data_IF_126396019026
#
_entry.id   IF_126396019026
#
_cell.length_a   1.000
_cell.length_b   1.000
_cell.length_c   1.000
_cell.angle_alpha   90.00
_cell.angle_beta   90.00
_cell.angle_gamma   90.00
#
_symmetry.space_group_name_H-M   'P 1'
#
loop_
_entity.id
_entity.type
_entity.pdbx_description
1 polymer ?
#
# COMPACT_ATOMS: atom_id res chain seq x y z
N UNK A 1 -43.58 6.33 74.42
CA UNK A 1 -42.79 5.45 73.66
C UNK A 1 -40.90 5.84 72.97
N UNK A 2 -40.13 5.45 74.02
CA UNK A 2 -38.94 6.05 73.76
C UNK A 2 -37.92 5.30 73.45
N UNK A 3 -37.53 5.59 71.93
CA UNK A 3 -36.85 5.02 71.37
C UNK A 3 -35.34 4.94 71.95
N UNK A 4 -34.45 4.18 72.37
CA UNK A 4 -33.52 4.17 73.03
C UNK A 4 -32.18 4.08 71.48
N UNK A 5 -31.26 5.26 71.70
CA UNK A 5 -30.01 5.60 70.61
C UNK A 5 -28.62 4.35 71.27
N UNK A 6 -28.93 3.24 70.60
CA UNK A 6 -27.81 2.32 70.84
C UNK A 6 -26.29 3.41 70.59
N UNK A 7 -25.27 3.14 71.35
CA UNK A 7 -24.06 3.78 71.40
C UNK A 7 -23.55 3.23 70.05
N UNK A 8 -23.59 4.11 69.35
CA UNK A 8 -22.82 3.45 67.70
C UNK A 8 -20.94 3.75 68.43
N UNK A 9 -20.68 2.67 68.39
CA UNK A 9 -19.32 2.48 68.83
C UNK A 9 -18.56 2.82 67.89
N UNK A 10 -17.68 3.86 68.19
CA UNK A 10 -16.53 4.33 67.55
C UNK A 10 -15.81 3.86 66.31
N UNK A 11 -15.27 2.30 66.14
CA UNK A 11 -14.77 1.81 65.37
C UNK A 11 -16.13 1.77 63.80
N UNK A 12 -17.63 1.99 64.18
CA UNK A 12 -18.57 2.02 63.10
C UNK A 12 -18.12 3.18 62.48
N UNK A 13 -18.25 4.42 62.88
CA UNK A 13 -17.89 5.48 62.48
C UNK A 13 -16.74 5.96 61.47
N UNK A 14 -15.42 4.92 61.95
CA UNK A 14 -14.42 4.74 61.49
C UNK A 14 -14.56 4.07 60.24
N UNK A 15 -14.99 2.95 60.15
CA UNK A 15 -14.89 2.21 59.52
C UNK A 15 -16.37 2.82 58.19
N UNK A 16 -17.18 3.69 58.61
CA UNK A 16 -17.97 4.73 57.64
C UNK A 16 -17.22 5.94 56.83
N UNK A 17 -16.01 6.12 57.66
CA UNK A 17 -15.97 7.26 57.23
C UNK A 17 -14.57 6.76 55.93
N UNK A 18 -13.99 5.89 56.10
CA UNK A 18 -12.93 4.89 55.48
C UNK A 18 -14.06 4.51 54.02
N UNK A 19 -15.15 3.99 53.99
CA UNK A 19 -16.26 3.97 52.85
C UNK A 19 -16.42 4.85 51.94
N UNK A 20 -16.37 6.05 52.57
CA UNK A 20 -16.90 7.19 52.11
C UNK A 20 -15.60 7.93 51.78
N UNK A 21 -14.21 7.38 52.22
CA UNK A 21 -13.09 8.35 51.60
C UNK A 21 -12.78 7.72 49.99
N UNK A 22 -12.55 6.34 50.07
CA UNK A 22 -12.40 5.23 48.98
C UNK A 22 -14.02 5.12 47.62
N UNK A 23 -15.28 5.80 48.15
CA UNK A 23 -16.02 6.41 47.28
C UNK A 23 -15.59 7.41 46.28
N UNK A 24 -15.62 8.08 47.44
CA UNK A 24 -14.81 10.00 46.60
C UNK A 24 -13.69 9.19 45.69
N UNK A 25 -12.20 8.49 45.97
CA UNK A 25 -11.11 8.14 45.32
C UNK A 25 -11.97 7.29 43.88
N UNK A 26 -12.60 6.60 44.32
CA UNK A 26 -13.09 5.83 42.77
C UNK A 26 -13.51 6.74 42.13
N UNK A 27 -14.62 7.46 42.53
CA UNK A 27 -15.37 8.64 41.79
C UNK A 27 -14.34 9.79 41.04
N UNK A 28 -13.36 9.96 42.12
CA UNK A 28 -12.58 11.09 41.62
C UNK A 28 -11.43 10.61 40.30
N UNK A 29 -10.89 9.02 40.51
CA UNK A 29 -10.48 8.21 39.22
C UNK A 29 -11.42 7.93 38.18
N UNK A 30 -12.49 7.88 38.44
CA UNK A 30 -13.61 7.81 37.35
C UNK A 30 -14.21 9.00 36.60
N UNK A 31 -13.96 10.17 37.18
CA UNK A 31 -13.46 11.44 36.56
C UNK A 31 -12.61 11.78 35.64
N UNK A 32 -11.30 11.77 36.39
CA UNK A 32 -10.28 11.56 35.56
C UNK A 32 -10.01 11.24 34.07
N UNK A 33 -10.58 9.71 34.30
CA UNK A 33 -10.23 8.82 33.15
C UNK A 33 -11.52 9.06 31.99
N UNK A 34 -12.48 9.92 32.58
CA UNK A 34 -13.40 10.57 31.74
C UNK A 34 -12.95 11.33 31.15
N UNK A 35 -12.50 12.85 31.92
CA UNK A 35 -12.10 13.72 31.55
C UNK A 35 -10.63 13.57 30.62
N UNK A 36 -9.98 12.47 30.65
CA UNK A 36 -8.66 12.29 29.93
C UNK A 36 -9.63 11.05 28.08
N UNK A 37 -10.25 10.67 28.66
CA UNK A 37 -11.09 10.33 27.28
C UNK A 37 -12.07 10.95 26.64
N UNK A 38 -12.27 12.59 27.20
CA UNK A 38 -12.48 13.46 25.92
C UNK A 38 -11.39 14.96 25.56
N UNK A 39 -10.49 14.59 26.46
CA UNK A 39 -9.31 15.38 25.66
C UNK A 39 -8.81 14.47 24.09
N UNK A 40 -8.25 13.78 24.49
CA UNK A 40 -7.81 12.81 23.65
C UNK A 40 -7.74 12.77 22.18
N UNK A 41 -9.40 12.95 21.30
CA UNK A 41 -9.50 12.55 20.23
C UNK A 41 -8.92 13.16 19.32
N UNK A 42 -8.87 14.31 19.54
CA UNK A 42 -8.77 15.68 18.32
C UNK A 42 -7.27 16.16 18.23
N UNK A 43 -6.94 16.78 19.71
CA UNK A 43 -5.65 17.36 19.84
C UNK A 43 -4.30 15.95 19.50
N UNK A 44 -3.86 14.53 19.53
CA UNK A 44 -3.47 14.06 18.82
C UNK A 44 -3.60 13.72 17.61
N UNK A 45 -4.69 13.60 16.95
CA UNK A 45 -4.67 13.48 15.58
C UNK A 45 -4.46 14.43 14.99
N UNK A 46 -4.50 16.26 15.35
CA UNK A 46 -3.65 16.59 14.78
C UNK A 46 -2.73 17.00 15.04
N UNK A 47 -1.72 16.55 15.96
CA UNK A 47 -0.43 16.41 16.11
C UNK A 47 0.21 15.35 15.35
N UNK A 48 -0.20 14.17 15.24
CA UNK A 48 0.05 13.56 14.14
C UNK A 48 -0.02 13.32 12.88
N UNK A 49 -1.12 14.22 12.69
CA UNK A 49 -1.19 15.00 10.80
C UNK A 49 0.16 15.92 10.96
N UNK A 50 0.09 16.69 11.44
CA UNK A 50 1.35 17.82 11.26
C UNK A 50 2.81 17.06 11.42
N UNK A 51 2.97 16.37 12.16
CA UNK A 51 3.97 15.23 11.86
C UNK A 51 4.53 15.16 11.07
N UNK A 52 3.26 14.02 10.08
CA UNK A 52 3.80 13.94 9.09
C UNK A 52 3.45 14.75 7.90
N UNK A 53 2.85 15.99 7.99
CA UNK A 53 3.35 16.91 6.63
C UNK A 53 4.67 17.31 7.00
N UNK A 54 5.26 17.51 8.02
CA UNK A 54 6.46 18.02 8.23
C UNK A 54 7.73 17.18 8.03
N UNK A 55 7.64 15.52 8.14
CA UNK A 55 8.39 14.57 7.38
C UNK A 55 8.16 15.14 5.83
N UNK A 56 6.82 14.86 5.59
CA UNK A 56 7.03 14.62 3.88
C UNK A 56 7.37 15.75 3.38
N UNK A 57 7.80 17.32 3.90
CA UNK A 57 8.03 18.47 3.40
C UNK A 57 9.65 18.57 3.03
N UNK A 58 10.15 17.34 4.79
CA UNK A 58 11.70 17.59 5.21
C UNK A 58 11.86 16.32 3.87
N UNK A 59 11.40 15.38 3.78
CA UNK A 59 12.22 14.47 3.09
C UNK A 59 11.99 14.86 1.40
N UNK A 60 11.11 16.33 1.31
CA UNK A 60 10.85 16.74 -0.43
C UNK A 60 12.26 17.79 -0.24
N UNK A 61 12.40 18.60 0.86
CA UNK A 61 13.43 19.65 0.44
C UNK A 61 15.14 18.67 0.79
N UNK A 62 15.01 17.78 1.42
CA UNK A 62 16.48 16.60 1.27
C UNK A 62 16.35 15.71 0.13
N UNK A 63 15.19 15.46 -0.94
CA UNK A 63 15.24 14.71 -1.69
C UNK A 63 16.62 15.39 -2.87
N UNK A 64 17.80 14.70 -2.82
CA UNK A 64 19.07 14.95 -3.03
C UNK A 64 19.45 13.07 -4.44
N UNK A 65 18.63 12.22 -4.32
CA UNK A 65 18.37 11.01 -4.63
C UNK A 65 18.48 11.37 -6.12
N UNK A 66 19.14 11.70 -7.12
CA UNK A 66 19.15 11.43 -8.12
C UNK A 66 19.35 9.53 -8.81
N UNK A 67 18.11 9.48 -10.08
CA UNK A 67 18.02 8.13 -10.96
C UNK A 67 19.60 8.24 -11.53
N UNK A 68 20.02 7.28 -12.01
CA UNK A 68 21.04 6.90 -12.07
C UNK A 68 21.36 8.11 -13.66
N UNK A 69 20.51 8.35 -14.40
CA UNK A 69 20.91 9.16 -15.35
C UNK A 69 20.66 10.36 -15.28
N UNK A 70 20.39 11.36 -14.18
CA UNK A 70 20.41 12.26 -13.35
C UNK A 70 18.91 13.01 -14.15
N UNK A 71 18.15 12.73 -14.31
CA UNK A 71 16.91 13.35 -15.04
C UNK A 71 15.54 12.99 -13.97
N UNK A 72 15.32 12.40 -13.04
CA UNK A 72 14.70 12.16 -11.67
C UNK A 72 15.12 12.63 -11.10
N UNK A 73 14.02 13.07 -9.97
CA UNK A 73 14.34 13.33 -8.29
C UNK A 73 12.97 12.07 -8.08
N UNK A 74 14.05 11.15 -6.51
CA UNK A 74 13.09 10.04 -6.41
C UNK A 74 12.92 10.19 -4.98
N UNK A 75 11.82 10.00 -4.41
CA UNK A 75 11.32 10.52 -2.71
C UNK A 75 11.04 9.20 -2.40
N UNK A 76 11.57 8.23 -1.57
CA UNK A 76 11.68 7.19 -1.41
C UNK A 76 10.78 6.72 0.73
N UNK A 77 10.07 6.20 0.78
CA UNK A 77 9.12 5.80 1.46
C UNK A 77 8.41 7.07 2.24
N UNK A 78 7.57 7.78 1.84
CA UNK A 78 7.19 9.02 2.36
C UNK A 78 6.63 9.39 3.47
N UNK A 79 6.20 8.30 4.17
CA UNK A 79 5.50 8.06 5.37
C UNK A 79 6.25 7.17 6.63
N UNK A 80 6.99 7.07 5.86
CA UNK A 80 8.28 6.04 6.90
C UNK A 80 9.58 6.66 7.56
N UNK A 81 10.13 6.51 8.45
CA UNK A 81 11.26 6.57 8.72
C UNK A 81 12.28 5.29 8.30
N UNK A 82 13.30 5.02 7.91
CA UNK A 82 14.24 4.44 7.29
C UNK A 82 14.36 3.34 8.79
N UNK A 83 13.47 2.22 8.75
CA UNK A 83 13.27 0.79 9.64
C UNK A 83 14.12 0.30 9.02
N UNK A 84 14.97 -0.74 9.72
CA UNK A 84 16.32 -1.27 9.80
C UNK A 84 15.84 -2.88 9.67
N UNK A 85 14.34 -2.93 10.05
CA UNK A 85 13.78 -4.24 10.02
C UNK A 85 14.41 -5.49 8.92
N UNK A 86 14.23 -6.61 9.15
CA UNK A 86 14.62 -7.72 8.72
C UNK A 86 13.83 -8.35 7.47
N UNK A 87 14.53 -8.67 6.26
CA UNK A 87 13.77 -9.31 4.96
C UNK A 87 12.83 -10.34 5.80
N UNK A 88 11.34 -9.91 5.11
CA UNK A 88 10.75 -11.27 5.51
C UNK A 88 10.32 -11.97 4.71
N UNK A 89 11.04 -13.35 5.41
CA UNK A 89 10.84 -14.78 4.31
C UNK A 89 9.37 -15.21 4.41
N UNK A 90 9.75 -15.91 2.95
CA UNK A 90 8.42 -16.63 2.54
C UNK A 90 7.40 -15.94 2.22
N UNK A 91 7.38 -14.38 2.05
CA UNK A 91 6.04 -13.71 2.32
C UNK A 91 6.27 -12.52 0.76
N UNK A 92 5.31 -12.13 0.13
CA UNK A 92 5.25 -11.13 -1.35
C UNK A 92 4.61 -9.88 -1.04
N UNK A 93 5.53 -8.92 -1.31
CA UNK A 93 5.25 -7.47 -1.80
C UNK A 93 4.45 -7.30 -2.65
N UNK A 94 3.29 -6.83 -2.74
CA UNK A 94 2.55 -6.32 -4.35
C UNK A 94 3.00 -4.88 -4.87
N UNK A 95 3.58 -4.71 -5.59
CA UNK A 95 4.27 -3.86 -6.57
C UNK A 95 3.77 -3.46 -7.83
N UNK A 96 2.96 -2.22 -7.25
CA UNK A 96 2.59 -1.12 -9.01
C UNK A 96 3.00 0.00 -8.58
N UNK A 97 2.96 1.05 -9.92
CA UNK A 97 3.50 2.21 -10.29
C UNK A 97 1.59 2.76 -10.76
N UNK A 98 2.08 3.91 -10.38
CA UNK A 98 0.87 4.86 -11.09
C UNK A 98 0.56 6.26 -11.45
N UNK A 99 0.21 7.22 -11.75
CA UNK A 99 0.20 8.41 -12.19
C UNK A 99 -0.48 8.88 -10.24
N UNK A 100 -0.33 10.43 -10.05
CA UNK A 100 -1.09 11.22 -9.57
C UNK A 100 -2.61 11.12 -9.59
N UNK A 101 -3.15 11.10 -11.03
CA UNK A 101 -4.31 10.99 -11.15
C UNK A 101 -5.11 9.60 -10.52
N UNK A 102 -4.49 8.86 -10.92
CA UNK A 102 -4.75 7.25 -10.85
C UNK A 102 -4.82 6.65 -9.23
N UNK A 103 -4.19 7.42 -8.21
CA UNK A 103 -4.00 7.35 -6.92
C UNK A 103 -5.16 6.40 -5.83
N UNK A 104 -6.46 6.78 -6.43
CA UNK A 104 -7.96 6.41 -5.96
C UNK A 104 -7.89 4.57 -6.52
N UNK A 105 -7.34 4.28 -7.19
CA UNK A 105 -6.95 3.13 -7.29
C UNK A 105 -6.33 1.88 -6.49
N UNK A 106 -5.62 2.52 -5.54
CA UNK A 106 -4.74 2.45 -4.20
C UNK A 106 -5.98 1.50 -3.39
N UNK A 107 -7.10 2.53 -3.20
CA UNK A 107 -7.85 1.86 -2.19
C UNK A 107 -8.69 0.58 -2.44
N UNK A 108 -9.15 0.54 -3.44
CA UNK A 108 -9.35 -0.95 -3.76
C UNK A 108 -8.33 -1.91 -3.51
N UNK A 109 -7.22 -1.39 -4.14
CA UNK A 109 -6.35 -2.84 -4.19
C UNK A 109 -5.91 -3.16 -2.89
N UNK A 110 -5.87 -2.01 -1.90
CA UNK A 110 -5.06 -2.25 -0.30
C UNK A 110 -6.31 -3.30 0.18
N UNK A 111 -7.92 -2.81 0.27
CA UNK A 111 -9.03 -3.12 0.39
C UNK A 111 -8.76 -5.34 0.30
N UNK A 112 -8.09 -5.14 -1.28
CA UNK A 112 -8.08 -6.79 -1.34
C UNK A 112 -7.26 -7.68 -1.17
N UNK A 113 -5.80 -6.46 -1.16
CA UNK A 113 -4.53 -7.56 -0.96
C UNK A 113 -4.14 -7.08 0.58
N UNK A 114 -3.71 -8.27 1.17
CA UNK A 114 -3.78 -8.16 2.90
C UNK A 114 -2.59 -8.20 3.12
N UNK A 115 -1.21 -8.00 2.19
CA UNK A 115 -0.32 -7.96 2.68
C UNK A 115 0.27 -6.21 2.51
N UNK A 116 1.73 -5.94 2.66
CA UNK A 116 2.51 -4.68 1.88
C UNK A 116 2.53 -4.70 0.34
N UNK A 117 2.22 -3.14 0.35
CA UNK A 117 2.30 -2.61 -1.27
C UNK A 117 2.98 -1.39 -1.73
N UNK A 118 3.70 -1.95 -2.43
CA UNK A 118 5.05 -0.65 -2.90
C UNK A 118 4.04 -0.54 -4.47
N UNK A 119 4.31 1.17 -3.87
CA UNK A 119 4.16 1.97 -4.97
C UNK A 119 4.46 2.99 -5.33
N UNK A 120 5.54 3.18 -6.85
CA UNK A 120 5.64 4.51 -7.29
C UNK A 120 4.99 5.30 -7.65
N UNK A 121 4.59 6.61 -7.44
CA UNK A 121 3.86 7.84 -7.98
C UNK A 121 4.49 8.82 -8.81
N UNK A 122 4.54 8.46 -10.39
CA UNK A 122 4.89 9.81 -10.99
C UNK A 122 3.77 11.25 -11.24
N UNK A 123 4.37 11.67 -10.86
CA UNK A 123 3.85 12.76 -11.39
C UNK A 123 4.65 14.12 -11.85
N UNK A 124 4.23 15.73 -11.93
CA UNK A 124 5.04 16.56 -12.19
C UNK A 124 5.10 18.09 -11.79
N UNK A 125 5.56 19.18 -11.25
CA UNK A 125 5.90 20.09 -10.72
C UNK A 125 3.93 21.04 -10.93
N UNK A 126 3.85 20.74 -11.68
CA UNK A 126 2.44 21.56 -11.70
C UNK A 126 1.24 20.76 -10.90
N UNK A 127 1.78 19.56 -10.65
CA UNK A 127 0.75 18.49 -10.00
C UNK A 127 1.44 18.05 -8.60
N UNK A 128 2.29 18.07 -8.44
CA UNK A 128 3.03 18.21 -6.92
C UNK A 128 2.01 18.02 -6.09
N UNK A 129 1.83 19.51 -6.00
CA UNK A 129 0.94 19.56 -4.76
C UNK A 129 -0.10 18.71 -4.19
N UNK A 130 -1.28 18.64 -5.70
CA UNK A 130 -2.28 17.63 -5.50
C UNK A 130 -1.67 16.13 -5.12
N UNK A 131 -0.42 15.48 -5.84
CA UNK A 131 0.03 14.07 -6.02
C UNK A 131 0.47 14.25 -4.03
N UNK A 132 1.00 15.59 -3.42
CA UNK A 132 1.08 15.40 -2.52
C UNK A 132 -0.22 15.26 -1.31
N UNK A 133 -0.94 16.30 -1.65
CA UNK A 133 -2.95 15.96 -1.11
C UNK A 133 -3.46 15.05 -0.62
N UNK A 134 -3.50 14.27 -2.18
CA UNK A 134 -4.03 12.81 -2.38
C UNK A 134 -3.18 11.80 -1.77
N UNK A 135 -2.00 11.90 -1.36
CA UNK A 135 -1.30 10.93 -0.49
C UNK A 135 -1.29 10.67 0.77
N UNK A 136 -1.05 12.37 1.15
CA UNK A 136 -1.52 12.20 2.60
C UNK A 136 -2.51 12.21 2.86
N UNK A 137 -3.97 12.62 2.09
CA UNK A 137 -5.42 12.06 2.54
C UNK A 137 -5.47 10.12 2.56
N UNK A 138 -4.89 9.86 1.49
CA UNK A 138 -5.23 8.23 1.34
C UNK A 138 -4.06 7.56 2.61
N UNK A 139 -3.01 8.11 3.11
CA UNK A 139 -2.42 7.71 4.42
C UNK A 139 -3.07 8.51 5.34
N UNK A 140 -3.77 8.79 5.95
CA UNK A 140 -4.66 9.94 7.32
C UNK A 140 -6.13 9.19 7.40
N UNK A 141 -6.75 8.89 6.06
CA UNK A 141 -8.11 8.64 6.29
C UNK A 141 -8.19 6.89 5.63
N UNK A 142 -7.35 6.35 5.13
CA UNK A 142 -7.82 4.79 5.00
C UNK A 142 -6.59 3.59 5.82
N UNK A 143 -6.99 3.20 6.73
CA UNK A 143 -6.26 2.71 7.71
C UNK A 143 -5.33 1.85 7.32
N UNK A 144 -5.74 0.70 6.18
CA UNK A 144 -5.31 -0.09 5.14
C UNK A 144 -3.87 0.51 4.70
N UNK A 145 -4.09 1.19 3.81
CA UNK A 145 -3.26 2.14 3.40
C UNK A 145 -2.08 2.92 4.21
N UNK A 146 -2.41 3.17 5.38
CA UNK A 146 -1.51 3.87 6.18
C UNK A 146 -0.76 2.59 6.52
N UNK A 147 -1.06 1.26 6.99
CA UNK A 147 -0.55 0.40 7.74
C UNK A 147 0.33 -0.48 6.77
N UNK A 148 -0.26 -0.39 5.15
CA UNK A 148 0.54 -1.34 4.53
C UNK A 148 0.82 -0.91 2.90
N UNK A 149 0.75 0.06 2.91
CA UNK A 149 1.41 1.04 1.36
C UNK A 149 2.26 1.80 1.87
N UNK A 150 3.67 1.66 0.84
CA UNK A 150 4.55 2.60 0.95
C UNK A 150 4.74 3.31 -0.24
N UNK A 151 4.38 4.54 -0.64
CA UNK A 151 4.83 5.35 -1.31
C UNK A 151 6.14 6.14 -1.86
N UNK A 152 6.28 6.02 -2.49
CA UNK A 152 7.87 6.55 -3.25
C UNK A 152 7.37 7.52 -4.66
N UNK A 153 7.38 8.96 -4.39
CA UNK A 153 7.27 9.71 -5.42
C UNK A 153 8.60 10.10 -6.53
N UNK A 154 7.91 9.99 -7.68
CA UNK A 154 9.22 10.10 -8.84
C UNK A 154 8.53 11.29 -9.81
N UNK A 155 9.60 12.16 -10.04
CA UNK A 155 9.21 13.45 -10.60
C UNK A 155 10.21 14.16 -11.69
N UNK A 156 9.79 14.85 -12.89
CA UNK A 156 11.51 15.36 -13.41
C UNK A 156 12.17 16.25 -12.63
N UNK A 157 13.71 16.16 -12.75
CA UNK A 157 14.42 17.41 -12.62
C UNK A 157 14.13 19.11 -13.79
N UNK A 158 13.63 19.79 -12.68
CA UNK A 158 13.78 21.06 -13.34
C UNK A 158 13.78 21.97 -12.07
N UNK A 159 14.64 22.94 -12.74
CA UNK A 159 15.40 23.81 -12.04
C UNK A 159 14.86 25.29 -11.47
N UNK A 160 13.92 25.38 -11.83
CA UNK A 160 12.58 26.59 -11.44
C UNK A 160 11.94 26.74 -10.17
N UNK A 161 12.03 25.65 -9.23
CA UNK A 161 11.48 25.16 -8.00
C UNK A 161 11.39 26.13 -6.89
N UNK A 162 10.56 26.99 -6.33
CA UNK A 162 10.26 27.08 -5.05
C UNK A 162 9.49 26.49 -4.08
N UNK A 163 10.42 26.11 -3.49
CA UNK A 163 9.68 24.63 -2.42
C UNK A 163 9.01 24.98 -1.47
N UNK A 164 9.22 26.85 -1.41
CA UNK A 164 8.55 27.41 -0.25
C UNK A 164 6.58 27.81 -0.81
N UNK A 165 6.59 27.56 -2.47
CA UNK A 165 5.01 27.51 -2.79
C UNK A 165 4.33 26.23 -1.60
N UNK A 166 4.81 25.11 -2.33
CA UNK A 166 4.14 23.91 -1.01
C UNK A 166 3.97 24.22 -0.09
N UNK A 167 4.63 24.60 1.35
CA UNK A 167 4.56 24.78 2.38
C UNK A 167 3.16 25.92 2.86
N UNK A 168 2.28 26.53 1.96
CA UNK A 168 1.37 27.43 2.46
C UNK A 168 0.19 26.91 1.98
N UNK A 169 0.16 25.59 1.42
CA UNK A 169 -1.07 25.11 0.78
C UNK A 169 -1.87 23.94 1.25
N UNK A 170 -0.86 23.34 2.24
CA UNK A 170 -1.64 21.18 2.80
C UNK A 170 -2.54 22.13 3.29
N UNK A 171 -3.83 21.28 2.85
CA UNK A 171 -5.06 21.49 3.42
C UNK A 171 -5.21 20.17 4.46
N UNK A 172 -5.40 20.45 5.55
CA UNK A 172 -6.11 19.83 6.48
C UNK A 172 -6.75 18.48 5.95
N UNK A 173 -6.57 17.22 5.83
CA UNK A 173 -7.31 16.68 5.03
C UNK A 173 -8.58 16.14 6.28
N UNK A 174 -9.75 16.90 5.97
CA UNK A 174 -10.97 15.88 6.33
C UNK A 174 -11.14 14.96 5.89
N UNK A 175 -11.14 13.47 6.56
CA UNK A 175 -11.43 12.09 5.92
C UNK A 175 -12.84 12.32 4.96
N UNK A 176 -14.44 13.28 5.58
CA UNK A 176 -15.06 13.53 5.33
C UNK A 176 -15.67 14.08 3.33
N UNK A 177 -14.44 15.22 3.32
CA UNK A 177 -14.39 15.47 1.58
C UNK A 177 -14.22 14.48 0.98
N UNK A 178 -14.25 14.09 -0.43
CA UNK A 178 -13.80 13.53 -1.49
C UNK A 178 -12.85 14.89 -1.86
N UNK A 179 -11.56 14.53 -2.06
CA UNK A 179 -10.35 15.52 -2.71
C UNK A 179 -11.54 15.61 -3.88
N UNK A 180 -11.43 16.85 -4.55
CA UNK A 180 -11.95 16.99 -6.08
C UNK A 180 -10.77 16.46 -7.27
N UNK A 181 -11.31 16.13 -7.54
CA UNK A 181 -10.73 15.00 -9.06
C UNK A 181 -10.30 16.55 -9.82
N UNK A 182 -8.95 16.59 -9.69
CA UNK A 182 -8.50 17.18 -10.84
C UNK A 182 -8.25 16.43 -12.26
N UNK A 183 -8.85 16.62 -13.08
CA UNK A 183 -8.86 15.90 -14.38
C UNK A 183 -7.63 16.77 -15.20
N UNK A 184 -6.50 16.25 -14.91
CA UNK A 184 -5.42 16.73 -15.99
C UNK A 184 -5.33 15.52 -16.76
N UNK A 185 -4.67 15.42 -18.45
CA UNK A 185 -4.24 13.85 -19.14
C UNK A 185 -3.68 13.26 -17.97
N UNK A 186 -3.92 12.05 -18.21
CA UNK A 186 -3.15 10.84 -17.66
C UNK A 186 -2.25 10.52 -18.46
N UNK A 187 -0.46 10.19 -18.08
CA UNK A 187 0.41 9.86 -18.51
C UNK A 187 0.91 10.75 -19.82
N UNK A 188 0.14 11.82 -20.35
CA UNK A 188 0.63 12.89 -21.60
C UNK A 188 1.39 14.16 -20.54
N UNK A 189 1.89 13.73 -20.02
CA UNK A 189 3.19 14.96 -20.20
C UNK A 189 3.78 15.57 -21.22
N UNK A 190 3.46 16.98 -21.83
CA UNK A 190 3.70 17.48 -22.91
C UNK A 190 5.63 17.35 -23.39
N UNK A 191 6.14 16.13 -24.04
CA UNK A 191 7.59 16.13 -23.86
C UNK A 191 8.56 15.22 -22.45
N UNK A 192 7.59 14.37 -22.30
CA UNK A 192 7.94 13.43 -21.09
C UNK A 192 7.41 12.33 -21.50
N UNK A 193 8.46 11.57 -21.46
CA UNK A 193 7.84 9.87 -21.51
C UNK A 193 7.67 9.46 -20.28
N UNK A 194 6.56 8.60 -19.78
CA UNK A 194 6.26 8.01 -18.56
C UNK A 194 7.50 7.09 -18.18
N UNK A 195 8.13 7.16 -17.29
CA UNK A 195 9.56 6.02 -17.17
C UNK A 195 9.03 5.23 -16.00
N UNK A 196 8.46 4.18 -17.13
CA UNK A 196 7.92 2.67 -16.93
C UNK A 196 8.87 2.02 -16.18
N UNK A 197 10.27 2.12 -16.44
CA UNK A 197 11.26 1.06 -15.61
C UNK A 197 11.79 1.87 -14.61
N UNK A 198 11.78 2.92 -14.42
CA UNK A 198 11.89 3.69 -13.24
C UNK A 198 11.43 3.70 -12.11
N UNK A 199 9.89 3.81 -12.30
CA UNK A 199 9.00 3.14 -11.45
C UNK A 199 8.88 2.21 -10.84
N UNK A 200 9.19 1.11 -11.86
CA UNK A 200 9.18 -0.25 -11.05
C UNK A 200 9.87 -0.64 -10.40
N UNK A 201 11.09 0.12 -10.99
CA UNK A 201 12.58 -0.64 -10.16
C UNK A 201 12.49 0.04 -8.53
N UNK A 202 12.09 1.37 -8.86
CA UNK A 202 12.38 2.17 -7.44
C UNK A 202 11.09 1.38 -6.57
N UNK A 203 9.73 1.23 -7.03
CA UNK A 203 9.03 0.29 -6.41
C UNK A 203 9.23 -0.88 -5.21
N UNK A 204 10.65 -1.80 -6.50
CA UNK A 204 10.92 -3.04 -5.75
C UNK A 204 12.13 -3.00 -5.27
N UNK A 205 12.87 -1.89 -4.93
CA UNK A 205 13.83 -1.65 -3.97
C UNK A 205 13.77 -1.69 -2.95
N UNK A 206 12.77 -0.82 -2.39
CA UNK A 206 12.26 -0.39 -0.76
C UNK A 206 11.00 -1.67 -0.55
N UNK A 207 10.68 -3.12 -1.01
CA UNK A 207 10.14 -4.14 -0.80
C UNK A 207 11.13 -5.12 0.18
N UNK A 208 10.95 -5.30 1.90
CA UNK A 208 11.22 -6.12 2.71
C UNK A 208 10.89 -7.61 2.18
N UNK A 209 10.18 -7.90 0.97
CA UNK A 209 9.81 -9.53 1.00
C UNK A 209 10.67 -10.04 0.14
N UNK A 210 10.66 -11.54 0.31
CA UNK A 210 11.59 -12.45 -0.04
C UNK A 210 10.99 -12.79 -2.03
N UNK A 211 9.56 -12.15 -2.03
CA UNK A 211 9.06 -12.25 -3.39
C UNK A 211 8.47 -10.67 -3.75
N UNK A 212 8.45 -10.40 -4.79
CA UNK A 212 7.55 -9.44 -5.15
C UNK A 212 6.37 -9.52 -6.04
N UNK A 213 5.20 -8.81 -6.37
CA UNK A 213 3.90 -9.62 -7.29
C UNK A 213 3.77 -8.13 -8.20
N UNK A 214 4.54 -8.20 -9.03
CA UNK A 214 4.21 -7.08 -9.85
C UNK A 214 2.88 -6.94 -10.91
N UNK A 215 2.05 -5.58 -10.81
CA UNK A 215 0.82 -5.50 -11.61
C UNK A 215 0.66 -4.03 -11.58
N UNK A 216 -0.45 -3.88 -12.55
CA UNK A 216 -0.94 -2.55 -12.89
C UNK A 216 -1.26 -1.90 -11.59
N UNK A 217 -1.88 -0.73 -11.84
CA UNK A 217 -2.09 0.02 -10.68
C UNK A 217 -4.05 -0.15 -10.45
N UNK A 218 -4.49 -0.72 -11.44
CA UNK A 218 -5.87 -0.96 -12.13
C UNK A 218 -6.05 -2.22 -12.21
N UNK A 219 -5.53 -2.97 -11.85
CA UNK A 219 -5.70 -4.74 -11.59
C UNK A 219 -5.82 -4.70 -10.22
N UNK A 220 -6.69 -5.76 -9.57
CA UNK A 220 -7.29 -6.63 -8.19
C UNK A 220 -6.77 -7.80 -8.22
N UNK A 221 -6.03 -8.19 -7.25
CA UNK A 221 -5.61 -9.69 -7.41
C UNK A 221 -6.58 -10.54 -6.78
N UNK A 222 -6.44 -11.97 -6.58
CA UNK A 222 -7.59 -12.95 -6.01
C UNK A 222 -6.80 -12.65 -4.70
N UNK A 223 -8.54 -12.47 -4.17
CA UNK A 223 -8.40 -12.67 -2.07
C UNK A 223 -7.74 -13.89 -2.15
N UNK A 224 -7.00 -13.59 -0.83
CA UNK A 224 -6.51 -14.49 0.12
C UNK A 224 -5.00 -14.77 -1.40
N UNK A 225 -4.35 -14.47 -2.34
CA UNK A 225 -3.52 -14.75 -2.89
C UNK A 225 -2.82 -14.68 -2.06
N UNK A 226 -1.94 -13.81 -1.71
CA UNK A 226 -0.83 -14.05 -0.56
C UNK A 226 -0.61 -15.10 0.09
N UNK A 227 -1.63 -15.02 0.83
CA UNK A 227 -1.49 -16.57 2.09
C UNK A 227 -1.18 -17.53 1.28
N UNK A 228 -2.14 -18.04 0.40
CA UNK A 228 -2.18 -19.01 -0.62
C UNK A 228 -0.54 -19.24 -1.05
N UNK A 229 0.63 -18.13 -1.93
CA UNK A 229 1.42 -18.37 -2.07
C UNK A 229 2.45 -18.54 -1.36
N UNK A 230 2.48 -17.67 0.31
CA UNK A 230 3.18 -18.06 1.40
C UNK A 230 2.86 -19.52 1.40
N UNK A 231 1.83 -19.86 1.73
CA UNK A 231 1.91 -21.62 1.98
C UNK A 231 2.16 -22.36 0.92
N UNK A 232 2.35 -22.04 -0.11
CA UNK A 232 2.97 -22.84 -1.44
C UNK A 232 4.45 -22.90 -1.48
N UNK A 233 5.18 -21.59 -1.57
CA UNK A 233 6.37 -21.24 -1.54
C UNK A 233 7.18 -21.97 -0.31
N UNK A 234 7.24 -22.10 0.97
CA UNK A 234 7.81 -22.67 1.62
C UNK A 234 7.96 -23.92 1.01
N UNK A 235 6.94 -24.66 0.76
CA UNK A 235 7.78 -26.00 -0.12
C UNK A 235 8.17 -26.03 -1.42
N UNK A 236 8.36 -24.71 -2.07
CA UNK A 236 8.85 -24.77 -3.57
C UNK A 236 10.23 -23.41 -3.17
N UNK A 237 11.39 -23.95 -3.03
CA UNK A 237 12.59 -22.99 -2.90
C UNK A 237 12.79 -23.27 -4.00
N UNK A 238 12.50 -22.49 -5.10
CA UNK A 238 13.29 -22.24 -6.50
C UNK A 238 14.05 -20.40 -6.60
N UNK A 239 14.84 -20.29 -6.41
CA UNK A 239 15.18 -18.62 -6.84
C UNK A 239 15.10 -18.42 -8.48
N UNK A 240 15.23 -19.23 -9.12
CA UNK A 240 15.36 -18.74 -10.60
C UNK A 240 14.05 -19.35 -11.51
N UNK A 241 12.89 -19.25 -10.89
CA UNK A 241 11.72 -19.69 -11.43
C UNK A 241 11.12 -18.40 -10.94
N UNK A 242 10.28 -17.69 -11.37
CA UNK A 242 9.04 -16.64 -11.76
C UNK A 242 7.68 -17.53 -11.69
N UNK A 243 6.66 -16.71 -11.64
CA UNK A 243 5.63 -17.90 -10.90
C UNK A 243 4.16 -16.59 -11.94
N UNK A 244 4.29 -17.33 -13.23
CA UNK A 244 3.16 -16.36 -14.02
C UNK A 244 1.91 -16.51 -13.42
N UNK A 245 1.06 -14.98 -13.44
CA UNK A 245 -0.38 -15.06 -12.59
C UNK A 245 -1.00 -14.78 -13.54
N UNK A 246 -2.24 -15.73 -14.35
CA UNK A 246 -3.14 -15.77 -15.06
C UNK A 246 -3.76 -14.07 -14.74
N UNK A 247 -3.89 -13.18 -15.63
CA UNK A 247 -4.65 -11.94 -16.07
C UNK A 247 -5.83 -11.46 -17.07
N UNK A 248 -6.68 -11.10 -16.37
CA UNK A 248 -8.32 -11.18 -16.98
C UNK A 248 -8.53 -9.70 -17.54
N UNK A 249 -9.19 -9.54 -18.04
CA UNK A 249 -10.10 -8.21 -18.05
C UNK A 249 -11.53 -8.49 -18.36
N UNK A 250 -12.27 -8.06 -17.60
CA UNK A 250 -13.83 -7.97 -17.46
C UNK A 250 -14.42 -6.71 -17.68
N UNK A 251 -15.99 -7.11 -18.13
CA UNK A 251 -16.52 -5.65 -18.61
C UNK A 251 -16.88 -4.51 -17.30
N UNK A 252 -16.87 -3.35 -16.91
CA UNK A 252 -16.78 -2.46 -16.20
C UNK A 252 -18.27 -2.95 -15.36
N UNK A 253 -19.17 -3.28 -15.70
CA UNK A 253 -20.73 -3.60 -15.31
C UNK A 253 -20.70 -5.05 -14.27
N UNK A 254 -19.58 -5.66 -14.68
CA UNK A 254 -19.50 -7.38 -13.72
C UNK A 254 -19.05 -7.28 -12.25
N UNK A 255 -19.77 -8.31 -11.78
CA UNK A 255 -19.06 -8.27 -10.03
C UNK A 255 -17.90 -8.83 -10.56
N UNK A 256 -16.60 -8.54 -9.86
CA UNK A 256 -15.60 -9.21 -9.79
C UNK A 256 -15.90 -10.77 -8.89
N UNK A 257 -15.27 -11.50 -9.70
CA UNK A 257 -15.08 -13.20 -9.69
C UNK A 257 -14.39 -13.12 -8.22
N UNK A 258 -15.01 -14.05 -6.86
CA UNK A 258 -14.11 -14.31 -5.75
C UNK A 258 -14.03 -15.45 -6.05
N UNK A 259 -14.18 -16.06 -6.95
CA UNK A 259 -13.62 -17.66 -6.93
C UNK A 259 -12.90 -18.68 -8.39
N UNK A 260 -12.75 -19.11 -8.77
CA UNK A 260 -12.43 -19.89 -10.42
C UNK A 260 -13.56 -20.13 -10.77
N UNK A 261 -14.69 -20.85 -9.92
CA UNK A 261 -15.59 -21.38 -10.50
C UNK A 261 -16.84 -20.16 -10.77
N UNK A 262 -16.80 -18.94 -10.35
CA UNK A 262 -17.59 -17.67 -10.64
C UNK A 262 -16.72 -17.85 -12.25
N UNK A 263 -15.44 -17.31 -12.01
CA UNK A 263 -14.68 -16.77 -13.14
C UNK A 263 -14.98 -17.36 -14.44
N UNK A 264 -14.94 -18.78 -14.34
CA UNK A 264 -14.98 -19.70 -15.20
C UNK A 264 -16.55 -19.64 -15.94
N UNK A 265 -17.76 -19.44 -14.75
CA UNK A 265 -18.53 -19.32 -15.58
C UNK A 265 -19.05 -18.06 -16.22
N UNK A 266 -18.49 -16.84 -15.77
CA UNK A 266 -18.35 -15.59 -16.22
C UNK A 266 -17.95 -15.39 -17.58
N UNK A 267 -16.26 -16.41 -17.80
CA UNK A 267 -15.79 -16.86 -18.94
C UNK A 267 -16.52 -17.16 -19.92
N UNK A 268 -17.50 -18.37 -20.15
CA UNK A 268 -18.18 -18.84 -20.74
C UNK A 268 -19.42 -17.75 -21.28
N UNK A 269 -20.15 -17.24 -20.34
CA UNK A 269 -21.00 -15.67 -20.66
C UNK A 269 -20.44 -14.79 -21.63
N UNK A 270 -19.03 -14.63 -21.78
CA UNK A 270 -18.44 -13.61 -22.65
C UNK A 270 -18.23 -12.48 -21.74
N UNK A 271 -18.25 -12.32 -20.65
CA UNK A 271 -18.05 -11.38 -19.50
C UNK A 271 -16.36 -10.92 -19.22
N UNK A 272 -15.89 -12.11 -19.29
CA UNK A 272 -14.26 -12.39 -18.39
C UNK A 272 -13.39 -12.57 -20.14
N UNK A 273 -12.13 -11.97 -20.20
CA UNK A 273 -11.25 -12.44 -21.44
C UNK A 273 -9.73 -12.41 -21.17
N UNK A 274 -9.15 -12.72 -21.76
CA UNK A 274 -7.46 -12.79 -21.64
C UNK A 274 -7.46 -11.09 -21.40
N UNK A 275 -6.07 -10.64 -20.74
CA UNK A 275 -5.87 -9.40 -20.44
C UNK A 275 -5.03 -8.91 -21.78
N UNK A 276 -5.69 -7.76 -22.54
CA UNK A 276 -5.03 -7.49 -23.45
C UNK A 276 -4.84 -8.52 -24.60
N UNK A 277 -5.47 -9.38 -25.12
CA UNK A 277 -5.48 -10.00 -26.08
C UNK A 277 -5.16 -9.66 -27.54
N UNK A 278 -6.16 -8.60 -27.56
CA UNK A 278 -6.40 -7.63 -29.08
C UNK A 278 -4.62 -7.31 -29.04
N UNK A 279 -4.39 -6.76 -28.31
CA UNK A 279 -3.63 -5.76 -28.33
C UNK A 279 -1.96 -6.67 -28.64
N UNK A 280 -1.57 -7.71 -27.18
CA UNK A 280 -0.38 -8.76 -27.60
C UNK A 280 -0.32 -10.02 -27.03
N UNK A 281 -1.22 -10.83 -28.30
CA UNK A 281 -1.75 -12.16 -27.97
C UNK A 281 -0.19 -13.13 -27.63
N UNK A 282 1.28 -12.55 -27.55
CA UNK A 282 1.94 -13.45 -27.37
C UNK A 282 2.70 -13.04 -25.89
N UNK A 283 2.45 -11.62 -25.70
CA UNK A 283 2.91 -11.52 -23.85
C UNK A 283 1.89 -12.15 -23.03
N UNK A 284 0.73 -12.54 -23.51
CA UNK A 284 -0.03 -13.69 -22.81
C UNK A 284 0.02 -15.25 -23.12
N UNK A 285 0.68 -15.38 -23.78
CA UNK A 285 1.36 -17.03 -24.27
C UNK A 285 1.95 -17.91 -23.13
N UNK A 286 2.51 -17.32 -21.90
CA UNK A 286 2.78 -18.68 -21.47
C UNK A 286 1.76 -18.53 -20.39
N UNK A 287 0.76 -18.23 -20.18
CA UNK A 287 -0.58 -18.30 -19.77
C UNK A 287 -1.13 -19.21 -20.03
N UNK A 288 -1.24 -19.77 -21.42
CA UNK A 288 -1.64 -20.44 -22.14
C UNK A 288 -3.60 -20.79 -21.62
N UNK A 289 -4.21 -19.73 -21.88
CA UNK A 289 -5.84 -19.97 -21.60
C UNK A 289 -6.26 -20.59 -22.13
N UNK A 290 -6.20 -21.26 -22.68
CA UNK A 290 -6.82 -22.81 -23.58
C UNK A 290 -6.37 -23.95 -22.31
N UNK A 291 -5.11 -24.48 -22.42
CA UNK A 291 -5.19 -25.14 -21.27
C UNK A 291 -5.51 -24.91 -20.29
N UNK A 292 -5.23 -23.33 -19.57
CA UNK A 292 -5.27 -22.99 -17.74
C UNK A 292 -6.79 -23.18 -17.67
N UNK A 293 -7.85 -23.14 -18.77
CA UNK A 293 -9.33 -22.95 -18.23
C UNK A 293 -10.01 -24.20 -18.26
N UNK A 294 -8.89 -25.52 -18.66
CA UNK A 294 -10.08 -26.78 -17.86
C UNK A 294 -8.75 -27.41 -16.96
N UNK A 295 -7.82 -26.85 -16.50
CA UNK A 295 -6.87 -27.55 -15.02
C UNK A 295 -8.29 -27.89 -13.83
N UNK A 296 -7.68 -28.78 -13.44
CA UNK A 296 -8.70 -29.40 -12.29
C UNK A 296 -8.84 -28.54 -11.76
N UNK A 297 -9.77 -28.23 -10.65
CA UNK A 297 -9.70 -27.51 -9.37
C UNK A 297 -9.15 -28.25 -8.34
N UNK A 298 -8.28 -27.52 -7.92
CA UNK A 298 -7.15 -27.74 -6.41
C UNK A 298 -8.06 -27.21 -5.37
N UNK A 299 -7.75 -27.46 -3.86
CA UNK A 299 -8.10 -26.96 -3.10
C UNK A 299 -6.70 -25.59 -2.16
N UNK A 300 -5.56 -26.53 -2.80
CA UNK A 300 -4.75 -25.26 -2.30
C UNK A 300 -3.51 -24.77 -4.04
N UNK A 301 -3.07 -24.05 -3.76
CA UNK A 301 -2.23 -23.02 -5.11
C UNK A 301 -0.72 -24.26 -5.47
N UNK A 302 -1.33 -24.39 -6.73
CA UNK A 302 -0.37 -25.60 -6.97
C UNK A 302 0.49 -24.63 -8.55
N UNK A 303 1.51 -25.55 -9.05
CA UNK A 303 2.09 -25.04 -10.15
C UNK A 303 1.67 -26.17 -11.18
N UNK A 304 0.83 -25.53 -12.05
CA UNK A 304 -0.44 -25.87 -13.33
C UNK A 304 0.97 -26.35 -14.44
N UNK A 305 1.66 -25.84 -14.51
CA UNK A 305 2.52 -26.26 -16.00
C UNK A 305 4.10 -25.39 -15.54
N UNK A 306 5.28 -25.99 -16.22
CA UNK A 306 6.22 -25.41 -16.74
C UNK A 306 6.66 -24.59 -17.62
N UNK A 307 6.98 -23.09 -17.74
CA UNK A 307 6.98 -22.97 -19.44
C UNK A 307 8.59 -22.02 -19.35
N UNK A 308 8.82 -22.57 -20.69
CA UNK A 308 10.61 -21.89 -21.26
C UNK A 308 9.89 -19.99 -20.63
N UNK A 309 10.72 -19.45 -19.89
CA UNK A 309 10.64 -17.93 -20.20
C UNK A 309 11.49 -17.29 -21.16
N UNK A 310 10.67 -17.27 -22.65
CA UNK A 310 11.08 -16.36 -23.56
C UNK A 310 10.23 -14.98 -24.16
N UNK A 311 9.51 -14.91 -23.02
CA UNK A 311 8.72 -13.84 -23.84
C UNK A 311 8.50 -12.70 -22.28
N UNK A 312 8.14 -11.48 -22.82
CA UNK A 312 7.74 -10.48 -21.95
C UNK A 312 6.31 -10.84 -21.14
N UNK A 313 6.00 -11.26 -19.31
CA UNK A 313 5.05 -11.72 -19.02
C UNK A 313 4.55 -10.04 -18.16
N UNK A 314 3.95 -9.61 -18.64
CA UNK A 314 3.85 -8.46 -17.14
C UNK A 314 3.46 -8.70 -15.77
N UNK A 315 3.26 -10.12 -15.55
CA UNK A 315 2.25 -10.37 -14.26
C UNK A 315 2.71 -11.59 -13.69
N UNK A 316 3.70 -11.16 -12.87
CA UNK A 316 3.87 -12.46 -12.31
C UNK A 316 4.78 -12.06 -10.28
N UNK A 317 4.69 -13.47 -9.94
CA UNK A 317 5.66 -12.91 -8.78
C UNK A 317 6.47 -13.80 -9.24
N UNK A 318 7.69 -13.22 -8.38
CA UNK A 318 9.20 -13.53 -8.63
C UNK A 318 9.88 -13.26 -7.00
N UNK A 319 10.78 -13.90 -7.12
CA UNK A 319 12.43 -13.90 -6.07
C UNK A 319 12.32 -12.26 -6.02
N UNK A 320 12.53 -11.86 -4.64
CA UNK A 320 13.46 -10.37 -4.97
C UNK A 320 14.84 -10.65 -4.91
N UNK A 321 15.36 -10.22 -6.00
CA UNK A 321 16.45 -9.97 -5.98
C UNK A 321 16.89 -9.18 -5.70
N UNK A 322 18.06 -9.57 -4.10
CA UNK A 322 18.98 -8.62 -3.78
C UNK A 322 19.79 -8.09 -4.27
N UNK A 323 19.89 -7.03 -4.82
CA UNK A 323 21.29 -6.43 -5.31
C UNK A 323 22.31 -6.91 -4.47
N UNK A 324 23.29 -7.19 -4.23
CA UNK A 324 24.50 -7.24 -3.02
C UNK A 324 25.49 -6.21 -3.48
N UNK A 325 25.48 -4.49 -3.18
CA UNK A 325 26.06 -3.78 -3.24
C UNK A 325 27.16 -4.54 -3.46
N UNK A 326 28.31 -4.68 -3.93
CA UNK A 326 29.71 -5.04 -4.06
C UNK A 326 29.98 -3.85 -4.65
N UNK A 327 31.39 -3.37 -3.54
CA UNK A 327 32.43 -2.35 -4.07
C UNK A 327 33.16 -2.12 -5.06
N UNK A 328 33.16 -2.43 -6.17
CA UNK A 328 32.95 -2.34 -7.36
C UNK A 328 32.88 -1.90 -8.81
N UNK A 329 32.97 -0.94 -8.79
CA UNK A 329 32.33 0.13 -9.85
C UNK A 329 32.07 0.13 -10.88
N UNK A 330 31.14 -1.06 -11.23
CA UNK A 330 30.47 -0.62 -12.59
C UNK A 330 28.86 -0.84 -12.60
N UNK A 331 27.97 0.15 -12.42
CA UNK A 331 26.40 0.31 -11.90
C UNK A 331 25.63 0.38 -12.83
N UNK A 332 25.40 -0.87 -13.73
CA UNK A 332 24.63 -1.33 -14.58
C UNK A 332 23.26 -1.93 -13.81
N UNK A 333 22.17 -0.64 -13.37
CA UNK A 333 21.25 -1.57 -12.84
C UNK A 333 20.95 -2.39 -13.65
N UNK A 334 20.67 -4.15 -13.15
CA UNK A 334 20.02 -5.08 -13.94
C UNK A 334 18.77 -4.73 -14.15
N UNK A 335 17.93 -4.20 -14.89
CA UNK A 335 16.38 -3.81 -15.02
C UNK A 335 16.06 -5.41 -14.89
N UNK A 336 14.59 -4.71 -13.78
CA UNK A 336 14.03 -5.71 -13.40
C UNK A 336 13.08 -5.48 -14.40
N UNK A 337 13.01 -6.59 -15.52
CA UNK A 337 12.42 -6.46 -16.66
C UNK A 337 11.38 -7.75 -16.79
#
# INVERSE_FOLDING_TARGET
>A
MVFGFGKIGIGKVIAFLVLIIVLIQIWHIGMLTKHERMTLPNNQKNEGQHGKVRLLISKIENAHVLDSSGSYNIITDIFCHEDSSPTLHNDVTLVSQTSSNNLDDVIALSERWDGAISISVFTHFKDLQFAMDKLLHLHLCFPKIQNRVHFHLVYPLDNDISLDELKHNFVSSNCENSMKTFHHQNYEIEGIEYPHNLLRNTAVKFCKTSYVFLIDIDMLPNKYLRREFNTFVQSFKNDSVVFVVPSLNQKNDAVIPSDRTQLLRNWRLKKIRPFYFDVCQKCQRPTDYDQWQFLPDSSHLNIAYFVQRRMLTSHFISPRKISHCTTSGSNSMDTIE
#
